data_IF_460094600955
#
_entry.id   IF_460094600955
#
_cell.length_a   1.000
_cell.length_b   1.000
_cell.length_c   1.000
_cell.angle_alpha   90.00
_cell.angle_beta   90.00
_cell.angle_gamma   90.00
#
_symmetry.space_group_name_H-M   'P 1'
#
loop_
_entity.id
_entity.type
_entity.pdbx_description
1 polymer ?
#
# COMPACT_ATOMS: atom_id res chain seq x y z
N UNK A 1 8.81 -1.51 13.00
CA UNK A 1 9.48 0.15 12.07
C UNK A 1 9.28 1.49 12.08
N UNK A 2 9.34 2.13 12.22
CA UNK A 2 8.65 3.63 11.92
C UNK A 2 7.35 3.55 11.48
N UNK A 3 6.31 3.44 11.55
CA UNK A 3 4.79 4.08 10.41
C UNK A 3 4.13 2.46 10.53
N UNK A 4 4.82 1.13 10.81
CA UNK A 4 4.39 0.09 10.56
C UNK A 4 2.72 -0.69 11.40
N UNK A 5 2.59 0.03 12.44
CA UNK A 5 1.32 0.20 12.86
C UNK A 5 0.31 1.07 12.89
N UNK A 6 0.43 1.86 12.46
CA UNK A 6 -0.23 3.29 11.33
C UNK A 6 -0.62 2.56 10.23
N UNK A 7 0.54 2.00 9.45
CA UNK A 7 0.15 1.52 8.22
C UNK A 7 -1.13 0.40 8.18
N UNK A 8 -0.74 -0.60 9.01
CA UNK A 8 -1.42 -1.47 9.69
C UNK A 8 -2.61 -1.64 9.72
N UNK A 9 -3.06 -0.10 10.41
CA UNK A 9 -4.85 0.12 11.29
C UNK A 9 -5.13 0.48 10.19
N UNK A 10 -4.42 1.43 9.10
CA UNK A 10 -5.14 1.79 7.81
C UNK A 10 -5.43 1.42 7.21
N UNK A 11 -5.37 0.21 6.79
CA UNK A 11 -5.72 -0.95 5.78
C UNK A 11 -6.87 -1.74 6.02
N UNK A 12 -6.50 -2.10 7.57
CA UNK A 12 -7.68 -2.77 8.20
C UNK A 12 -9.24 -1.74 8.12
N UNK A 13 -8.85 -0.52 8.58
CA UNK A 13 -9.89 0.46 8.23
C UNK A 13 -10.68 0.85 7.22
N UNK A 14 -9.44 0.34 5.78
CA UNK A 14 -10.13 0.35 4.55
C UNK A 14 -10.94 -0.98 3.94
N UNK A 15 -10.43 -1.95 4.70
CA UNK A 15 -11.56 -3.13 4.96
C UNK A 15 -10.90 -4.27 4.62
N UNK A 16 -9.23 -4.24 4.58
CA UNK A 16 -8.65 -5.62 4.11
C UNK A 16 -7.77 -6.00 5.54
N UNK A 17 -7.63 -7.44 5.69
CA UNK A 17 -6.70 -7.90 7.03
C UNK A 17 -5.59 -8.73 6.49
N UNK A 18 -4.93 -9.28 7.67
CA UNK A 18 -3.58 -9.68 7.26
C UNK A 18 -3.99 -11.13 6.96
N UNK A 19 -5.45 -11.62 6.74
CA UNK A 19 -5.10 -12.90 5.88
C UNK A 19 -4.96 -13.09 4.28
N UNK A 20 -4.92 -11.77 4.34
CA UNK A 20 -3.97 -11.57 2.56
C UNK A 20 -2.78 -11.43 2.30
N UNK A 21 -2.00 -11.91 1.97
CA UNK A 21 -0.67 -12.06 1.77
C UNK A 21 -0.44 -10.64 1.58
N UNK A 22 -1.02 -9.95 0.38
CA UNK A 22 -0.80 -8.74 0.18
C UNK A 22 -0.85 -7.20 1.03
N UNK A 23 -1.17 -7.86 2.16
CA UNK A 23 -1.15 -6.97 3.43
C UNK A 23 -0.04 -7.02 4.22
N UNK A 24 0.80 -7.30 4.02
CA UNK A 24 2.45 -7.24 4.43
C UNK A 24 2.90 -6.62 3.76
N UNK A 25 2.45 -6.80 1.99
CA UNK A 25 3.29 -6.43 0.91
C UNK A 25 3.24 -4.93 1.11
N UNK A 26 2.21 -4.66 1.20
CA UNK A 26 1.95 -3.31 0.75
C UNK A 26 2.70 -2.65 1.91
N UNK A 27 1.87 -3.11 3.39
CA UNK A 27 2.69 -2.48 5.16
C UNK A 27 3.97 -1.74 4.74
N UNK A 28 4.85 -3.51 4.06
CA UNK A 28 6.15 -3.06 3.81
C UNK A 28 6.52 -2.10 2.49
N UNK A 29 6.11 -2.31 1.66
CA UNK A 29 6.16 -1.31 0.38
C UNK A 29 5.87 0.28 0.92
N UNK A 30 4.72 0.85 1.72
CA UNK A 30 4.57 2.10 2.10
C UNK A 30 5.21 2.60 3.29
N UNK A 31 6.15 1.44 4.30
CA UNK A 31 7.36 1.69 5.12
C UNK A 31 8.46 2.15 4.49
N UNK A 32 8.64 1.33 3.37
CA UNK A 32 10.07 1.80 1.99
C UNK A 32 10.13 2.51 1.31
N UNK A 33 8.66 3.23 0.93
CA UNK A 33 8.32 4.60 0.09
C UNK A 33 8.49 5.77 0.49
N UNK A 34 7.70 5.65 2.23
CA UNK A 34 8.27 7.05 2.76
C UNK A 34 9.59 6.42 3.00
N UNK A 35 10.81 5.96 3.21
CA UNK A 35 11.71 6.33 3.40
C UNK A 35 12.85 6.03 2.25
N UNK A 36 12.34 6.13 1.37
CA UNK A 36 13.13 6.49 0.19
C UNK A 36 11.86 6.28 -1.15
N UNK A 37 11.77 7.35 -1.45
CA UNK A 37 10.37 7.88 -2.47
C UNK A 37 10.40 7.60 -3.75
N UNK A 38 11.97 7.37 -4.11
CA UNK A 38 12.24 6.70 -5.28
C UNK A 38 12.34 5.27 -5.95
N UNK A 39 11.79 4.67 -5.30
CA UNK A 39 11.36 3.25 -5.02
C UNK A 39 9.85 3.24 -5.73
N UNK A 40 9.06 3.73 -5.92
CA UNK A 40 7.92 4.29 -6.53
C UNK A 40 8.10 4.68 -7.59
N UNK A 41 9.39 5.73 -8.43
CA UNK A 41 9.28 6.06 -9.82
C UNK A 41 9.66 4.59 -10.68
N UNK A 42 10.53 3.67 -9.97
CA UNK A 42 10.74 2.49 -10.99
C UNK A 42 10.66 1.50 -10.03
N UNK A 43 8.56 1.31 -9.51
CA UNK A 43 8.28 0.24 -8.51
C UNK A 43 8.38 -1.01 -8.78
N UNK A 44 8.46 -1.52 -10.09
CA UNK A 44 8.25 -2.92 -10.51
C UNK A 44 10.34 -3.52 -10.61
N UNK A 45 11.28 -2.66 -10.39
CA UNK A 45 12.69 -3.11 -10.88
C UNK A 45 13.48 -2.27 -9.31
N UNK A 46 12.46 -1.82 -8.07
CA UNK A 46 12.47 -0.84 -6.80
C UNK A 46 11.88 -1.89 -6.16
N UNK A 47 10.81 -1.38 -5.50
CA UNK A 47 9.98 -1.58 -4.55
C UNK A 47 9.53 -3.46 -4.24
N UNK A 48 9.36 -3.72 -5.96
CA UNK A 48 8.67 -4.97 -5.88
C UNK A 48 9.86 -6.30 -5.94
N UNK A 49 10.89 -5.32 -6.47
CA UNK A 49 12.57 -6.31 -6.15
C UNK A 49 12.59 -6.65 -4.60
N UNK A 50 12.90 -5.33 -3.84
CA UNK A 50 12.88 -5.60 -2.14
C UNK A 50 12.06 -6.30 -1.55
N UNK A 51 10.71 -6.22 -1.69
CA UNK A 51 9.62 -6.97 -1.00
C UNK A 51 9.69 -8.63 -1.55
N UNK A 52 10.33 -8.71 -2.53
CA UNK A 52 10.37 -10.09 -3.12
C UNK A 52 11.49 -11.05 -2.65
N UNK A 53 12.12 -10.53 -2.64
CA UNK A 53 13.59 -10.67 -1.60
C UNK A 53 13.40 -10.68 -0.01
N UNK A 54 12.19 -9.67 0.62
CA UNK A 54 12.31 -9.53 1.78
C UNK A 54 11.53 -10.81 2.25
N UNK A 55 10.40 -11.38 1.03
CA UNK A 55 8.89 -12.42 1.84
C UNK A 55 9.70 -13.56 0.43
N UNK A 56 10.63 -13.65 0.28
CA UNK A 56 11.16 -15.12 -0.31
C UNK A 56 10.15 -15.55 -1.66
N UNK A 57 9.76 -14.27 -2.56
CA UNK A 57 8.78 -14.11 -3.36
C UNK A 57 8.96 -13.84 -4.57
N UNK A 58 8.33 -13.91 -5.68
CA UNK A 58 8.53 -13.39 -7.20
C UNK A 58 7.77 -11.82 -7.37
N UNK A 59 8.97 -10.95 -7.80
CA UNK A 59 8.02 -9.42 -8.47
C UNK A 59 6.69 -10.02 -8.83
N UNK A 60 6.09 -10.60 -9.63
CA UNK A 60 5.07 -10.79 -9.99
C UNK A 60 3.91 -11.22 -8.97
N UNK A 61 4.25 -12.34 -8.17
CA UNK A 61 3.60 -12.59 -6.68
C UNK A 61 3.52 -10.95 -6.02
N UNK A 62 4.31 -10.23 -6.01
CA UNK A 62 4.31 -9.05 -5.05
C UNK A 62 3.04 -7.86 -5.97
N UNK A 63 3.16 -7.83 -6.95
CA UNK A 63 2.04 -7.17 -7.99
C UNK A 63 1.39 -7.26 -7.98
N UNK A 64 0.77 -8.81 -8.47
CA UNK A 64 -0.50 -9.24 -7.65
C UNK A 64 -1.08 -9.09 -6.82
N UNK A 65 -0.45 -9.85 -5.88
CA UNK A 65 -1.24 -9.76 -4.32
C UNK A 65 -1.54 -7.76 -3.79
N UNK A 66 -0.32 -6.90 -4.03
CA UNK A 66 -0.91 -5.80 -3.77
C UNK A 66 -2.06 -5.38 -4.81
N UNK A 67 -2.30 -5.75 -5.76
CA UNK A 67 -3.38 -5.44 -6.51
C UNK A 67 -4.45 -5.94 -6.10
N UNK A 68 -4.27 -7.25 -5.67
CA UNK A 68 -5.53 -8.05 -4.75
C UNK A 68 -6.17 -7.37 -4.13
N UNK A 69 -5.34 -6.79 -2.85
CA UNK A 69 -5.58 -5.67 -1.55
C UNK A 69 -6.67 -4.60 -2.13
N UNK A 70 -6.36 -4.32 -3.49
CA UNK A 70 -6.35 -2.55 -3.83
C UNK A 70 -7.62 -3.39 -4.76
N UNK A 71 -8.18 -4.26 -5.41
CA UNK A 71 -9.81 -4.70 -5.61
C UNK A 71 -10.05 -5.27 -4.43
N UNK A 72 -10.06 -5.57 -3.40
CA UNK A 72 -10.85 -5.85 -2.44
C UNK A 72 -11.21 -4.45 -1.69
N UNK A 73 -10.59 -3.97 -1.69
CA UNK A 73 -10.65 -2.45 -0.99
C UNK A 73 -11.73 -1.66 -1.83
N UNK A 74 -11.75 -1.44 -2.86
CA UNK A 74 -12.20 -0.70 -4.07
C UNK A 74 -13.59 -1.42 -4.39
N UNK A 75 -13.97 -2.57 -4.15
CA UNK A 75 -15.31 -3.28 -4.56
C UNK A 75 -15.92 -3.55 -2.94
N UNK A 76 -15.23 -3.48 -2.05
CA UNK A 76 -15.40 -3.94 -0.63
C UNK A 76 -15.56 -2.94 0.43
N UNK A 77 -14.51 -2.18 0.27
CA UNK A 77 -13.61 -1.42 1.80
C UNK A 77 -14.61 -0.26 2.02
N UNK A 78 -14.30 0.47 2.61
CA UNK A 78 -14.63 1.42 3.07
C UNK A 78 -13.91 2.99 1.84
N UNK A 79 -14.89 3.47 0.97
CA UNK A 79 -14.71 4.00 -0.17
C UNK A 79 -14.45 5.64 0.18
N UNK A 80 -15.35 5.78 1.09
CA UNK A 80 -15.03 7.27 1.60
C UNK A 80 -13.66 7.44 1.86
N UNK A 81 -13.19 6.18 3.14
CA UNK A 81 -11.97 6.00 4.03
C UNK A 81 -11.04 6.83 2.54
N UNK A 82 -10.84 5.98 1.34
CA UNK A 82 -9.96 5.71 0.50
C UNK A 82 -10.11 7.01 -0.56
N UNK A 83 -11.41 7.21 -0.57
CA UNK A 83 -11.10 8.92 -0.79
C UNK A 83 -10.97 10.17 -0.38
N UNK A 84 -10.95 9.61 1.24
CA UNK A 84 -9.76 10.47 1.99
C UNK A 84 -8.21 10.92 2.41
N UNK A 85 -8.03 9.64 1.89
CA UNK A 85 -6.43 8.95 1.84
C UNK A 85 -6.11 9.40 0.18
N UNK A 86 -6.74 9.24 -0.28
CA UNK A 86 -6.05 10.31 -1.62
C UNK A 86 -6.57 11.48 -2.11
N UNK A 87 -7.17 12.07 -1.05
CA UNK A 87 -7.57 13.65 -1.40
C UNK A 87 -8.62 14.37 -2.24
N UNK A 88 -9.33 13.20 -3.09
CA UNK A 88 -9.98 13.04 -3.95
C UNK A 88 -11.08 11.87 -4.08
N UNK A 89 -11.81 12.24 -4.92
CA UNK A 89 -12.80 11.18 -5.03
C UNK A 89 -12.18 10.19 -6.23
N UNK A 90 -12.28 9.29 -6.04
CA UNK A 90 -11.96 8.27 -7.32
C UNK A 90 -12.72 7.90 -8.09
N UNK A 91 -12.21 8.13 -9.27
CA UNK A 91 -13.20 7.56 -10.55
C UNK A 91 -13.30 5.96 -10.75
N UNK A 92 -12.34 5.68 -10.84
CA UNK A 92 -11.59 4.43 -11.30
C UNK A 92 -10.68 3.70 -10.20
N UNK A 93 -10.23 2.13 -9.96
CA UNK A 93 -9.23 1.83 -8.78
C UNK A 93 -8.16 1.87 -9.38
N UNK A 94 -7.39 2.51 -8.02
CA UNK A 94 -5.85 3.16 -8.45
C UNK A 94 -4.86 2.15 -8.82
N UNK A 95 -4.04 2.62 -9.18
CA UNK A 95 -2.46 1.72 -9.85
C UNK A 95 -1.95 1.51 -8.42
N UNK A 96 -1.57 0.42 -8.57
CA UNK A 96 -0.71 -0.01 -7.09
C UNK A 96 0.67 0.36 -6.81
N UNK A 97 1.28 1.28 -7.47
CA UNK A 97 2.05 2.65 -7.07
C UNK A 97 1.60 3.65 -6.27
N UNK A 98 0.28 4.34 -7.22
CA UNK A 98 -0.61 5.45 -7.09
C UNK A 98 -0.53 5.18 -5.34
N UNK A 99 -1.50 3.59 -5.06
CA UNK A 99 -1.84 3.37 -3.83
C UNK A 99 -0.68 3.37 -2.64
N UNK A 100 0.41 3.01 -3.16
CA UNK A 100 1.17 2.69 -1.86
C UNK A 100 1.41 4.49 -1.81
N UNK A 101 1.98 5.11 -2.81
CA UNK A 101 2.28 6.59 -2.86
C UNK A 101 1.12 7.24 -1.89
N UNK A 102 -0.50 7.31 -1.88
CA UNK A 102 -0.96 8.08 -1.46
C UNK A 102 -1.62 7.38 0.14
N UNK A 103 -0.96 6.00 0.49
CA UNK A 103 -1.05 5.43 2.19
C UNK A 103 0.17 5.79 2.33
N UNK A 104 1.40 6.37 1.64
CA UNK A 104 2.51 6.91 2.18
C UNK A 104 2.34 8.10 2.64
N UNK A 105 2.10 9.32 1.63
CA UNK A 105 1.69 10.72 2.34
C UNK A 105 0.58 10.86 3.06
N UNK A 106 -0.89 9.83 3.47
CA UNK A 106 -1.65 10.00 4.57
C UNK A 106 -1.34 9.68 5.76
N UNK A 107 -0.13 8.30 6.02
CA UNK A 107 0.34 7.89 6.64
C UNK A 107 1.16 9.40 7.36
N UNK A 108 2.21 9.26 7.02
CA UNK A 108 3.06 10.73 7.13
C UNK A 108 2.31 11.91 8.01
N UNK A 109 1.04 12.48 7.05
CA UNK A 109 0.45 13.49 7.63
C UNK A 109 0.01 13.43 8.94
N UNK A 110 -0.88 12.45 9.05
CA UNK A 110 -1.74 11.76 10.17
C UNK A 110 -1.20 11.46 11.40
N UNK A 111 0.44 10.78 11.30
CA UNK A 111 0.35 10.27 11.96
C UNK A 111 2.10 10.35 12.40
N UNK A 112 2.42 12.13 11.76
CA UNK A 112 3.57 12.69 12.36
C UNK A 112 4.07 12.59 14.16
N UNK A 113 4.62 12.07 14.48
CA UNK A 113 5.15 12.40 15.93
C UNK A 113 6.87 13.22 15.83
#
# INVERSE_FOLDING_TARGET
MKYERETCNLLRRLGVNNSYVGFRYTVYGVIRAIANPELLIYISKGLYVEISAEYHTSIGCVERNIRTIISTIWLHGDRQLLNQVFGFELEQKPRNGAFIDALSHYVVEHYYD
#
